data_IF_059658944622
#
_entry.id   IF_059658944622
#
_cell.length_a   1.000
_cell.length_b   1.000
_cell.length_c   1.000
_cell.angle_alpha   90.00
_cell.angle_beta   90.00
_cell.angle_gamma   90.00
#
_symmetry.space_group_name_H-M   'P 1'
#
loop_
_entity.id
_entity.type
_entity.pdbx_description
1 polymer ?
#
# COMPACT_ATOMS: atom_id res chain seq x y z
N UNK A 1 -35.90 -4.09 -30.40
CA UNK A 1 -35.53 -4.71 -28.96
C UNK A 1 -34.16 -5.03 -29.26
N UNK A 2 -33.31 -4.08 -28.89
CA UNK A 2 -31.69 -4.99 -29.26
C UNK A 2 -30.63 -5.27 -27.83
N UNK A 3 -30.36 -6.59 -27.35
CA UNK A 3 -29.89 -7.02 -26.46
C UNK A 3 -28.46 -6.36 -26.72
N UNK A 4 -28.03 -6.08 -25.58
CA UNK A 4 -27.10 -5.49 -25.47
C UNK A 4 -25.77 -7.30 -24.45
N UNK A 5 -25.45 -7.78 -25.25
CA UNK A 5 -24.26 -8.86 -24.65
C UNK A 5 -23.17 -8.14 -23.65
N UNK A 6 -23.39 -7.85 -22.45
CA UNK A 6 -22.40 -7.35 -21.40
C UNK A 6 -21.36 -8.51 -21.42
N UNK A 7 -20.21 -9.15 -22.35
CA UNK A 7 -19.37 -9.64 -22.11
C UNK A 7 -18.29 -9.61 -21.10
N UNK A 8 -18.55 -10.28 -19.71
CA UNK A 8 -17.72 -9.95 -18.19
C UNK A 8 -16.49 -10.26 -18.96
N UNK A 9 -15.52 -9.17 -18.54
CA UNK A 9 -13.92 -9.31 -19.13
C UNK A 9 -13.51 -10.22 -17.74
N UNK A 10 -12.12 -11.07 -18.25
CA UNK A 10 -11.11 -12.55 -17.89
C UNK A 10 -10.29 -11.82 -16.54
N UNK A 11 -10.72 -12.81 -15.62
CA UNK A 11 -10.62 -12.63 -14.70
C UNK A 11 -8.67 -13.06 -14.37
N UNK A 12 -8.25 -12.81 -15.27
CA UNK A 12 -6.73 -13.01 -15.06
C UNK A 12 -5.13 -11.92 -15.09
N UNK A 13 -5.81 -10.70 -14.98
CA UNK A 13 -4.50 -9.14 -15.56
C UNK A 13 -4.50 -8.68 -14.32
N UNK A 14 -5.12 -8.57 -13.18
CA UNK A 14 -5.09 -7.75 -11.78
C UNK A 14 -3.39 -7.97 -11.53
N UNK A 15 -2.82 -8.91 -11.21
CA UNK A 15 -1.61 -9.01 -10.13
C UNK A 15 -0.11 -8.54 -10.72
N UNK A 16 -0.05 -8.18 -12.10
CA UNK A 16 1.36 -7.43 -12.72
C UNK A 16 0.79 -5.64 -12.88
N UNK A 17 -0.10 -5.22 -13.31
CA UNK A 17 -0.62 -3.57 -12.55
C UNK A 17 -0.40 -3.30 -11.40
N UNK A 18 -0.64 -4.64 -10.47
CA UNK A 18 -0.83 -3.86 -9.04
C UNK A 18 0.68 -3.40 -8.60
N UNK A 19 1.81 -4.81 -9.41
CA UNK A 19 3.02 -4.25 -8.90
C UNK A 19 3.92 -3.11 -9.59
N UNK A 20 3.37 -2.52 -10.64
CA UNK A 20 3.63 -1.27 -11.04
C UNK A 20 3.64 0.00 -10.60
N UNK A 21 2.40 -0.14 -10.56
CA UNK A 21 1.55 1.11 -9.62
C UNK A 21 2.12 0.77 -7.75
N UNK A 22 2.51 -0.10 -7.26
CA UNK A 22 3.26 0.06 -6.12
C UNK A 22 4.26 0.90 -6.30
N UNK A 23 5.25 0.15 -6.82
CA UNK A 23 6.79 0.72 -7.12
C UNK A 23 6.71 2.26 -8.06
N UNK A 24 5.48 2.25 -8.77
CA UNK A 24 5.39 3.92 -9.28
C UNK A 24 5.11 4.76 -7.88
N UNK A 25 3.96 4.61 -7.00
CA UNK A 25 3.90 4.72 -5.80
C UNK A 25 4.75 5.41 -4.77
N UNK A 26 6.01 4.00 -4.61
CA UNK A 26 7.11 4.85 -3.69
C UNK A 26 8.15 5.37 -4.47
N UNK A 27 8.35 5.10 -5.51
CA UNK A 27 9.23 6.22 -6.13
C UNK A 27 8.81 7.58 -6.25
N UNK A 28 7.70 8.44 -6.10
CA UNK A 28 6.98 9.20 -6.33
C UNK A 28 6.81 10.03 -4.84
N UNK A 29 6.68 9.43 -4.10
CA UNK A 29 6.73 9.47 -2.48
C UNK A 29 8.37 9.62 -2.53
N UNK A 30 9.27 8.88 -2.71
CA UNK A 30 10.43 9.31 -2.91
C UNK A 30 11.14 10.33 -3.20
N UNK A 31 10.83 10.84 -4.82
CA UNK A 31 11.51 11.95 -4.89
C UNK A 31 10.31 13.19 -4.38
N UNK A 32 9.67 13.44 -3.99
CA UNK A 32 9.22 14.16 -3.44
C UNK A 32 9.25 14.32 -1.79
N UNK A 33 9.99 13.14 -1.27
CA UNK A 33 10.27 13.48 -0.07
C UNK A 33 12.05 14.28 -0.23
N UNK A 34 12.45 13.70 -1.32
CA UNK A 34 13.88 14.44 -1.74
C UNK A 34 13.15 15.90 -2.07
N UNK A 35 12.83 16.33 -2.84
CA UNK A 35 12.58 17.45 -3.59
C UNK A 35 12.18 18.76 -2.47
N UNK A 36 11.56 18.30 -1.73
CA UNK A 36 10.73 18.71 -0.70
C UNK A 36 11.57 18.80 0.83
N UNK A 37 12.49 18.02 0.96
CA UNK A 37 13.92 18.26 2.05
C UNK A 37 14.88 19.24 1.40
N UNK A 38 15.71 19.45 -0.20
CA UNK A 38 16.42 20.09 -0.55
C UNK A 38 15.81 21.35 -0.54
N UNK A 39 14.13 21.81 -0.56
CA UNK A 39 13.95 23.39 -0.79
C UNK A 39 14.13 23.88 0.80
N UNK A 40 13.70 22.93 1.54
CA UNK A 40 13.63 23.16 2.88
C UNK A 40 15.52 23.60 3.92
N UNK A 41 16.15 22.77 3.24
CA UNK A 41 17.75 22.92 3.16
C UNK A 41 18.30 24.04 2.69
N UNK A 42 17.75 24.48 1.45
CA UNK A 42 17.81 25.60 0.60
C UNK A 42 17.89 27.02 1.09
N UNK A 43 16.10 27.01 1.32
CA UNK A 43 15.58 28.10 2.15
C UNK A 43 16.33 28.00 3.63
N UNK A 44 16.53 27.12 4.76
CA UNK A 44 16.98 27.79 5.90
C UNK A 44 18.77 27.87 5.79
N UNK A 45 19.36 27.61 4.77
CA UNK A 45 20.41 27.57 4.55
C UNK A 45 20.71 29.37 3.88
N UNK A 46 20.05 29.85 3.13
CA UNK A 46 19.58 31.19 2.65
C UNK A 46 19.35 31.89 3.71
N UNK A 47 18.35 31.64 4.62
CA UNK A 47 18.20 32.08 5.85
C UNK A 47 19.29 32.53 6.76
N UNK A 48 20.34 31.14 7.05
CA UNK A 48 21.42 31.42 7.80
C UNK A 48 22.36 32.64 7.17
N UNK A 49 22.76 32.48 6.28
CA UNK A 49 23.54 33.20 5.62
C UNK A 49 23.02 34.77 5.54
N UNK A 50 22.20 35.23 5.73
CA UNK A 50 21.58 36.52 5.50
C UNK A 50 21.54 36.57 7.07
N UNK A 51 21.29 35.99 8.08
CA UNK A 51 20.96 36.31 9.02
C UNK A 51 22.65 36.35 9.32
N UNK A 52 23.57 35.74 9.31
CA UNK A 52 24.87 35.77 9.44
C UNK A 52 25.69 37.31 9.12
N UNK A 53 25.20 37.88 7.92
CA UNK A 53 25.75 38.53 7.45
C UNK A 53 24.96 39.55 8.21
N UNK A 54 23.87 39.68 9.18
CA UNK A 54 23.45 40.62 10.16
C UNK A 54 24.26 40.04 11.68
N UNK A 55 25.30 39.70 11.85
CA UNK A 55 25.95 39.05 12.51
C UNK A 55 25.42 38.62 13.94
N UNK A 56 23.93 37.74 13.47
CA UNK A 56 23.56 36.97 14.46
C UNK A 56 24.45 36.00 14.55
N UNK A 57 24.15 35.46 16.39
CA UNK A 57 24.77 34.45 16.59
C UNK A 57 25.14 33.15 15.91
N UNK A 58 25.90 32.27 15.33
CA UNK A 58 25.74 31.17 14.95
C UNK A 58 24.25 30.02 15.25
N UNK A 59 24.43 29.64 16.52
CA UNK A 59 23.04 29.01 17.22
C UNK A 59 21.84 29.77 16.73
N UNK A 60 21.48 31.10 16.45
CA UNK A 60 20.16 31.53 16.69
C UNK A 60 19.87 31.32 15.54
N UNK A 61 21.03 31.94 14.33
CA UNK A 61 20.35 31.69 12.80
C UNK A 61 20.56 30.37 12.41
N UNK A 62 21.13 29.40 13.12
CA UNK A 62 20.70 27.91 12.66
C UNK A 62 19.11 27.25 13.01
N UNK A 63 18.86 28.32 14.12
CA UNK A 63 17.65 28.17 14.86
C UNK A 63 16.36 29.03 14.46
N UNK A 64 16.29 30.20 13.46
CA UNK A 64 15.67 30.77 12.80
C UNK A 64 15.65 29.85 11.33
N UNK A 65 16.59 29.24 10.51
CA UNK A 65 16.11 28.71 9.58
C UNK A 65 15.40 27.10 9.80
N UNK A 66 15.71 26.71 10.90
CA UNK A 66 14.81 25.19 11.53
C UNK A 66 13.29 25.26 11.59
N UNK A 67 12.93 27.10 12.56
CA UNK A 67 11.46 27.54 12.64
C UNK A 67 10.93 28.18 11.24
N UNK A 68 11.93 28.62 10.69
CA UNK A 68 11.12 29.15 9.45
C UNK A 68 10.68 28.07 8.32
N UNK A 69 11.42 26.62 8.13
CA UNK A 69 11.10 25.48 7.25
C UNK A 69 10.53 24.43 8.10
N UNK A 70 10.30 24.97 9.33
CA UNK A 70 9.30 24.07 10.41
C UNK A 70 7.90 24.55 10.10
N UNK A 71 7.95 26.17 10.20
CA UNK A 71 6.44 26.51 9.71
C UNK A 71 6.25 26.64 8.10
N UNK A 72 6.61 26.83 7.24
CA UNK A 72 6.81 26.53 6.27
C UNK A 72 6.26 24.90 6.10
N UNK A 73 6.75 24.44 6.51
CA UNK A 73 6.64 22.65 6.41
C UNK A 73 4.83 22.51 6.99
N UNK A 74 4.37 23.06 7.97
CA UNK A 74 3.43 23.06 9.01
C UNK A 74 2.42 23.65 7.74
N UNK A 75 2.06 24.79 7.20
CA UNK A 75 1.51 25.44 6.22
C UNK A 75 1.31 24.51 5.21
N UNK A 76 2.17 23.55 4.36
CA UNK A 76 1.78 22.79 3.57
C UNK A 76 1.13 21.68 4.10
N UNK A 77 1.20 21.24 4.90
CA UNK A 77 1.14 20.36 5.86
C UNK A 77 -1.02 20.38 5.89
N UNK A 78 -0.83 21.16 6.19
CA UNK A 78 -2.18 22.05 6.49
C UNK A 78 -3.21 21.98 5.62
N UNK A 79 -2.79 22.44 4.20
CA UNK A 79 -3.15 22.45 2.88
C UNK A 79 -3.40 21.42 2.67
N UNK A 80 -2.75 20.24 2.97
CA UNK A 80 -3.09 18.95 2.10
C UNK A 80 -4.35 18.15 3.07
N UNK A 81 -3.89 18.71 4.04
CA UNK A 81 -4.86 18.41 5.34
C UNK A 81 -6.05 18.67 5.08
N UNK A 82 -6.38 19.86 4.95
CA UNK A 82 -7.21 20.66 4.40
C UNK A 82 -8.03 20.03 3.48
N UNK A 83 -7.27 20.14 2.48
CA UNK A 83 -7.95 19.82 0.68
C UNK A 83 -8.06 18.24 0.78
N UNK A 84 -7.56 17.18 1.66
CA UNK A 84 -7.87 15.92 1.80
C UNK A 84 -9.25 15.54 2.71
N UNK A 85 -9.58 16.36 3.79
CA UNK A 85 -10.61 16.69 4.45
C UNK A 85 -11.90 17.15 3.61
N UNK A 86 -11.53 17.55 2.59
CA UNK A 86 -12.51 18.40 1.86
C UNK A 86 -13.19 19.45 2.50
N UNK A 87 -12.32 20.34 3.28
CA UNK A 87 -12.29 21.59 3.95
C UNK A 87 -11.69 23.09 3.32
N UNK A 88 -12.18 23.85 3.44
CA UNK A 88 -11.50 25.45 3.11
C UNK A 88 -9.94 25.46 3.11
N UNK A 89 -8.73 24.97 2.62
CA UNK A 89 -7.39 25.40 2.52
C UNK A 89 -7.26 26.67 2.42
N UNK A 90 -7.88 27.56 1.86
CA UNK A 90 -7.80 29.08 1.27
C UNK A 90 -6.65 29.53 2.67
N UNK A 91 -6.71 29.05 3.71
CA UNK A 91 -6.07 30.44 4.52
C UNK A 91 -4.38 29.65 4.51
N UNK A 92 -4.49 27.53 4.91
CA UNK A 92 -3.05 27.39 4.58
C UNK A 92 -2.47 27.54 3.06
N UNK A 93 -3.08 27.49 1.97
CA UNK A 93 -2.40 28.18 0.47
C UNK A 93 -1.80 29.55 0.64
N UNK A 94 -2.78 30.53 1.44
CA UNK A 94 -1.86 31.81 1.50
C UNK A 94 -0.66 31.86 2.06
N UNK A 95 -0.97 30.87 3.38
CA UNK A 95 0.03 30.83 4.20
C UNK A 95 1.87 30.17 3.24
N UNK A 96 1.44 29.30 2.66
CA UNK A 96 2.27 28.73 2.04
C UNK A 96 2.96 29.32 1.20
N UNK A 97 2.21 30.05 0.07
CA UNK A 97 2.48 31.40 -0.88
C UNK A 97 3.03 32.35 0.09
N UNK A 98 2.33 32.82 0.93
CA UNK A 98 3.65 34.02 2.03
C UNK A 98 4.68 33.34 2.04
N UNK A 99 5.30 32.22 3.22
CA UNK A 99 6.38 31.37 3.15
C UNK A 99 6.78 31.58 1.82
N UNK A 100 6.88 30.89 0.99
CA UNK A 100 7.10 30.42 -0.32
C UNK A 100 7.84 32.30 -1.04
N UNK A 101 7.33 33.14 -0.99
CA UNK A 101 7.25 34.40 -1.28
C UNK A 101 8.86 35.04 -0.67
N UNK A 102 8.83 34.71 0.76
CA UNK A 102 9.79 35.05 1.93
C UNK A 102 11.05 34.29 1.20
N UNK A 103 10.92 33.04 1.14
CA UNK A 103 11.69 31.73 0.35
C UNK A 103 12.39 32.47 -0.92
N UNK A 104 11.88 32.86 -2.02
CA UNK A 104 12.19 33.53 -2.59
C UNK A 104 12.75 34.96 -2.32
N UNK A 105 12.57 35.57 -1.77
CA UNK A 105 13.36 36.78 -1.00
C UNK A 105 14.73 36.63 -0.51
N UNK A 106 14.63 35.52 -0.18
CA UNK A 106 15.63 35.07 0.88
C UNK A 106 17.01 34.58 -0.04
N UNK A 107 16.28 33.87 -1.11
CA UNK A 107 17.30 33.36 -1.87
C UNK A 107 17.52 34.47 -2.79
N UNK A 108 16.79 35.73 -3.57
CA UNK A 108 17.57 36.54 -3.80
C UNK A 108 18.58 37.20 -3.42
N UNK A 109 18.71 37.69 -1.80
CA UNK A 109 19.20 38.52 -0.73
C UNK A 109 20.86 37.73 -0.52
N UNK A 110 20.43 36.25 -0.58
CA UNK A 110 21.70 35.37 -0.50
C UNK A 110 22.64 35.35 -1.69
N UNK A 111 22.08 35.33 -3.07
CA UNK A 111 22.13 35.73 -4.29
C UNK A 111 23.49 36.75 -4.35
N UNK A 112 22.84 37.64 -3.87
CA UNK A 112 23.75 39.47 -3.81
C UNK A 112 24.51 39.51 -2.97
N UNK A 113 24.60 38.52 -1.47
CA UNK A 113 25.40 38.93 -0.56
C UNK A 113 26.70 37.77 -1.06
N UNK A 114 26.28 36.88 -1.90
CA UNK A 114 27.37 35.97 -2.83
C UNK A 114 28.31 36.52 -3.68
N UNK A 115 27.56 37.56 -4.06
CA UNK A 115 28.06 38.66 -5.59
C UNK A 115 27.93 37.33 -6.98
N UNK A 116 26.75 36.73 -6.61
CA UNK A 116 26.82 35.55 -8.05
C UNK A 116 26.02 35.92 -8.94
N UNK A 117 25.40 37.18 -9.29
CA UNK A 117 24.31 37.84 -9.73
C UNK A 117 23.30 36.95 -10.00
N UNK A 118 22.61 37.43 -11.63
CA UNK A 118 21.51 36.72 -12.23
C UNK A 118 21.45 35.12 -12.16
N UNK A 119 22.69 35.00 -12.55
CA UNK A 119 22.57 33.33 -12.75
C UNK A 119 22.33 32.75 -11.11
N UNK A 120 22.92 32.90 -10.30
CA UNK A 120 22.74 32.63 -8.58
C UNK A 120 21.38 32.64 -8.37
N UNK A 121 20.57 34.10 -8.77
CA UNK A 121 19.40 34.48 -8.03
C UNK A 121 18.45 33.19 -8.72
N UNK A 122 18.58 32.90 -10.22
CA UNK A 122 17.68 31.88 -10.90
C UNK A 122 18.05 30.76 -10.05
N UNK A 123 19.18 30.11 -10.05
CA UNK A 123 19.82 29.11 -9.24
C UNK A 123 19.11 28.62 -7.94
N UNK A 124 19.43 29.99 -6.93
CA UNK A 124 18.65 29.58 -5.52
C UNK A 124 17.02 29.98 -5.33
N UNK A 125 16.27 30.37 -5.87
CA UNK A 125 14.99 30.68 -6.17
C UNK A 125 14.59 29.42 -6.70
N UNK A 126 14.86 29.04 -8.03
CA UNK A 126 14.26 27.51 -8.76
C UNK A 126 13.58 26.94 -7.79
N UNK A 127 14.32 25.68 -6.49
CA UNK A 127 13.66 25.39 -5.80
C UNK A 127 12.51 25.54 -5.06
N UNK A 128 12.34 26.89 -4.85
CA UNK A 128 10.90 27.36 -3.99
C UNK A 128 10.00 27.41 -5.10
N UNK A 129 10.07 28.01 -6.33
CA UNK A 129 9.06 28.03 -7.12
C UNK A 129 8.74 26.62 -7.48
N UNK A 130 10.15 25.34 -8.06
CA UNK A 130 9.26 24.42 -8.27
C UNK A 130 8.29 23.79 -7.31
N UNK A 131 8.56 23.63 -6.02
CA UNK A 131 7.95 23.30 -4.61
C UNK A 131 6.25 23.47 -4.92
N UNK A 132 6.38 25.04 -5.43
CA UNK A 132 5.21 25.76 -5.24
C UNK A 132 4.63 25.20 -6.72
N UNK A 133 4.77 24.88 -8.05
CA UNK A 133 4.46 24.17 -8.84
C UNK A 133 3.65 23.06 -8.52
N UNK A 134 4.45 22.23 -7.96
CA UNK A 134 4.25 20.77 -7.85
C UNK A 134 3.67 20.22 -6.99
N UNK A 135 3.51 21.48 -5.67
CA UNK A 135 2.23 21.31 -4.53
C UNK A 135 1.01 21.60 -4.80
N UNK A 136 0.81 22.68 -5.95
CA UNK A 136 -0.24 23.12 -6.73
C UNK A 136 -0.88 22.27 -7.67
N UNK A 137 0.04 21.49 -8.34
CA UNK A 137 -0.44 20.33 -9.37
C UNK A 137 -0.96 18.92 -8.75
N UNK A 138 0.14 18.81 -7.53
CA UNK A 138 -0.64 17.83 -6.64
C UNK A 138 -1.77 17.64 -5.81
N UNK A 139 -2.23 18.89 -5.36
CA UNK A 139 -3.69 19.43 -4.67
C UNK A 139 -4.72 19.47 -6.04
N UNK A 140 -4.41 18.92 -6.89
CA UNK A 140 -5.52 19.68 -8.13
C UNK A 140 -5.90 18.17 -8.61
N UNK A 141 -4.83 17.33 -8.69
CA UNK A 141 -5.00 15.95 -8.63
C UNK A 141 -5.84 15.11 -7.35
N UNK A 142 -5.33 15.74 -6.17
CA UNK A 142 -6.35 14.85 -4.83
C UNK A 142 -7.73 15.65 -5.10
N UNK A 143 -7.75 17.08 -5.39
CA UNK A 143 -9.53 17.74 -5.57
C UNK A 143 -10.16 17.03 -6.53
N UNK A 144 -9.44 16.06 -7.89
CA UNK A 144 -10.33 16.33 -9.35
C UNK A 144 -10.82 14.13 -8.41
N UNK A 145 -9.49 13.87 -8.31
CA UNK A 145 -10.00 12.64 -7.61
C UNK A 145 -11.62 12.47 -6.48
N UNK A 146 -11.00 13.32 -5.52
CA UNK A 146 -11.81 13.78 -4.44
C UNK A 146 -13.67 13.88 -5.05
N UNK A 147 -13.01 14.66 -6.81
CA UNK A 147 -14.72 15.06 -6.52
C UNK A 147 -15.70 13.81 -7.52
N UNK A 148 -14.43 12.57 -8.27
CA UNK A 148 -14.79 12.02 -9.10
C UNK A 148 -15.55 10.79 -8.44
N UNK A 149 -15.00 11.00 -6.60
CA UNK A 149 -15.16 9.91 -6.03
C UNK A 149 -16.79 9.97 -5.24
N UNK A 150 -16.98 11.13 -5.37
CA UNK A 150 -18.25 11.96 -5.47
C UNK A 150 -19.68 12.33 -6.65
N UNK A 151 -19.31 11.51 -7.61
CA UNK A 151 -19.63 11.41 -8.75
C UNK A 151 -19.53 12.98 -9.09
N UNK A 152 -18.93 13.97 -8.87
CA UNK A 152 -18.89 14.70 -9.43
C UNK A 152 -18.13 15.43 -10.68
N UNK A 153 -18.94 15.86 -11.78
CA UNK A 153 -17.84 16.15 -13.05
C UNK A 153 -17.24 17.81 -12.38
N UNK A 154 -15.96 17.28 -12.84
CA UNK A 154 -14.65 18.44 -12.49
C UNK A 154 -15.33 19.47 -13.65
N UNK A 155 -15.10 20.82 -12.64
CA UNK A 155 -15.65 21.87 -13.49
C UNK A 155 -14.59 22.48 -14.56
N UNK A 156 -14.37 22.16 -15.70
CA UNK A 156 -13.77 22.28 -16.95
C UNK A 156 -13.57 23.86 -17.23
N UNK A 157 -12.73 24.89 -17.03
CA UNK A 157 -12.75 26.07 -17.99
C UNK A 157 -12.70 26.04 -18.90
N UNK A 158 -13.39 26.98 -19.78
CA UNK A 158 -13.53 27.33 -21.28
C UNK A 158 -12.04 27.39 -21.63
N UNK A 159 -11.72 26.58 -22.84
CA UNK A 159 -10.68 26.70 -23.33
C UNK A 159 -10.51 27.71 -24.26
N UNK A 160 -9.65 28.56 -22.98
CA UNK A 160 -9.19 29.92 -24.27
C UNK A 160 -7.92 29.27 -24.07
N UNK A 161 -6.65 30.19 -25.40
CA UNK A 161 -5.40 30.08 -25.39
C UNK A 161 -5.28 31.41 -24.47
N UNK A 162 -3.84 31.22 -23.93
CA UNK A 162 -3.04 32.21 -23.82
C UNK A 162 -3.30 33.87 -24.18
N UNK A 163 -3.66 34.07 -25.20
CA UNK A 163 -4.14 35.22 -26.39
C UNK A 163 -5.56 35.61 -25.75
N UNK A 164 -6.25 34.77 -25.82
CA UNK A 164 -7.87 34.95 -25.25
C UNK A 164 -7.87 35.43 -23.85
N UNK A 165 -7.05 34.85 -23.24
CA UNK A 165 -7.04 35.16 -21.82
C UNK A 165 -6.59 36.55 -21.64
N UNK A 166 -5.63 37.29 -22.29
CA UNK A 166 -4.97 38.27 -22.73
C UNK A 166 -5.71 39.40 -23.51
N UNK A 167 -6.03 39.57 -24.50
CA UNK A 167 -6.87 40.11 -25.53
C UNK A 167 -8.29 40.21 -25.05
N UNK A 168 -9.10 39.61 -24.90
CA UNK A 168 -10.40 39.34 -24.25
C UNK A 168 -10.89 38.63 -23.15
N UNK A 169 -9.88 39.56 -22.09
CA UNK A 169 -10.55 39.07 -20.54
C UNK A 169 -11.58 39.24 -20.34
N UNK A 170 -12.53 40.05 -21.11
CA UNK A 170 -13.63 40.46 -19.91
C UNK A 170 -15.18 39.26 -20.99
N UNK A 171 -14.27 38.75 -21.61
CA UNK A 171 -15.24 37.57 -22.40
C UNK A 171 -15.01 36.67 -22.19
N UNK A 172 -13.64 36.45 -21.77
CA UNK A 172 -13.02 34.99 -21.08
C UNK A 172 -13.98 34.97 -19.64
N UNK A 173 -13.92 36.22 -18.43
CA UNK A 173 -14.45 36.10 -17.60
C UNK A 173 -15.71 35.90 -17.68
N UNK A 174 -16.64 36.29 -18.63
CA UNK A 174 -18.27 36.01 -18.82
C UNK A 174 -18.19 35.04 -19.56
N UNK A 175 -17.53 34.16 -19.95
CA UNK A 175 -17.53 32.46 -20.11
C UNK A 175 -16.92 32.35 -18.99
N UNK A 176 -16.64 31.75 -18.29
CA UNK A 176 -15.78 31.50 -17.30
C UNK A 176 -17.28 31.84 -16.44
N UNK A 177 -18.04 32.73 -15.87
CA UNK A 177 -18.90 32.90 -14.58
C UNK A 177 -19.99 32.64 -15.10
N UNK A 178 -20.50 32.25 -16.58
CA UNK A 178 -21.56 31.50 -17.62
C UNK A 178 -21.65 30.10 -17.16
N UNK A 179 -20.27 29.27 -17.24
CA UNK A 179 -20.33 28.05 -16.92
C UNK A 179 -20.30 27.44 -15.94
N UNK A 180 -19.62 28.57 -14.71
CA UNK A 180 -20.00 28.32 -13.41
C UNK A 180 -21.51 28.05 -12.89
N UNK A 181 -22.02 29.56 -13.39
CA UNK A 181 -23.44 29.21 -13.29
C UNK A 181 -24.11 28.72 -14.03
N UNK A 182 -24.42 28.09 -15.09
CA UNK A 182 -24.84 26.47 -15.55
C UNK A 182 -24.39 25.38 -14.69
N UNK A 183 -23.41 25.33 -14.17
CA UNK A 183 -22.70 24.22 -13.55
C UNK A 183 -23.35 23.74 -12.17
N UNK A 184 -23.79 25.21 -11.53
CA UNK A 184 -24.29 25.03 -10.51
C UNK A 184 -25.65 24.82 -10.48
N UNK A 185 -26.55 25.84 -11.55
CA UNK A 185 -28.13 25.67 -11.81
C UNK A 185 -28.33 24.36 -12.24
N UNK A 186 -27.43 23.77 -13.61
CA UNK A 186 -28.02 22.71 -14.29
C UNK A 186 -28.47 21.25 -13.49
N UNK A 187 -28.16 21.37 -11.93
CA UNK A 187 -28.84 20.08 -11.30
C UNK A 187 -27.82 19.01 -11.02
N UNK A 188 -26.51 18.86 -12.29
CA UNK A 188 -25.25 17.97 -12.41
C UNK A 188 -24.78 17.70 -11.11
N UNK A 189 -24.60 18.71 -10.36
CA UNK A 189 -24.24 18.00 -9.05
C UNK A 189 -25.51 17.09 -8.08
N UNK A 190 -25.08 16.10 -8.12
CA UNK A 190 -26.05 15.11 -7.23
C UNK A 190 -26.03 15.98 -5.75
N UNK A 191 -27.69 16.33 -5.21
CA UNK A 191 -27.43 17.10 -4.09
C UNK A 191 -26.68 16.44 -3.47
N UNK A 192 -25.50 17.95 -2.63
CA UNK A 192 -24.75 17.65 -1.36
C UNK A 192 -24.99 16.81 -0.87
N UNK A 193 -24.80 15.71 -0.84
CA UNK A 193 -25.20 14.49 0.34
C UNK A 193 -24.63 14.69 0.91
N UNK A 194 -25.07 15.21 2.27
CA UNK A 194 -24.38 15.98 3.24
C UNK A 194 -23.52 14.61 3.56
N UNK A 195 -22.13 15.11 3.53
CA UNK A 195 -21.07 13.90 3.33
C UNK A 195 -21.22 12.54 4.44
N UNK A 196 -21.45 11.72 3.90
CA UNK A 196 -22.75 10.46 4.87
C UNK A 196 -22.08 10.55 6.23
N UNK A 197 -22.38 11.86 7.26
CA UNK A 197 -21.51 11.20 8.40
C UNK A 197 -20.52 10.92 8.37
N UNK A 198 -19.58 11.09 7.33
CA UNK A 198 -18.66 9.93 6.48
C UNK A 198 -17.88 8.96 7.73
N UNK A 199 -19.44 8.19 7.63
CA UNK A 199 -19.21 6.88 8.48
C UNK A 199 -18.09 6.88 9.13
N UNK A 200 -18.29 7.39 10.66
CA UNK A 200 -16.99 7.37 11.52
C UNK A 200 -16.31 6.59 11.24
N UNK A 201 -15.21 6.32 10.40
CA UNK A 201 -14.78 4.79 10.36
C UNK A 201 -14.01 4.86 11.76
N UNK A 202 -14.80 3.89 12.02
CA UNK A 202 -14.57 3.15 13.71
C UNK A 202 -13.55 2.51 13.69
N UNK A 203 -12.12 3.22 14.19
CA UNK A 203 -11.32 3.17 14.16
C UNK A 203 -10.79 1.66 14.75
N UNK A 204 -11.64 1.44 16.18
CA UNK A 204 -11.44 0.88 16.49
C UNK A 204 -12.28 -0.86 15.54
N UNK A 205 -13.11 -0.83 14.68
CA UNK A 205 -13.87 -1.95 13.85
C UNK A 205 -12.90 -1.64 12.62
N UNK A 206 -11.71 -0.74 11.93
CA UNK A 206 -11.11 -1.47 11.28
C UNK A 206 -9.30 -2.12 11.93
N UNK A 207 -9.35 -1.44 13.02
CA UNK A 207 -8.44 -2.49 13.92
C UNK A 207 -8.96 -3.77 14.44
N UNK A 208 -9.67 -3.94 14.41
CA UNK A 208 -10.65 -5.07 15.03
C UNK A 208 -10.36 -6.00 13.59
N UNK A 209 -11.18 -5.74 12.52
CA UNK A 209 -10.43 -6.07 11.15
C UNK A 209 -9.64 -6.73 10.87
N UNK A 210 -8.68 -5.57 11.03
CA UNK A 210 -6.98 -5.77 10.10
C UNK A 210 -6.51 -6.69 11.39
N UNK A 211 -6.77 -7.11 12.53
CA UNK A 211 -6.25 -7.83 13.70
C UNK A 211 -6.94 -9.14 13.93
N UNK A 212 -8.40 -9.38 13.00
CA UNK A 212 -9.04 -10.74 12.79
C UNK A 212 -8.40 -11.23 11.92
N UNK A 213 -8.12 -10.59 11.10
CA UNK A 213 -6.98 -10.92 9.80
C UNK A 213 -5.45 -11.23 10.32
N UNK A 214 -4.96 -11.12 10.61
CA UNK A 214 -3.40 -11.65 11.60
C UNK A 214 -3.42 -12.59 11.96
N UNK A 215 -2.37 -13.61 11.69
CA UNK A 215 -2.01 -14.60 12.72
C UNK A 215 -2.11 -14.57 14.41
N UNK A 216 -2.43 -15.25 14.60
CA UNK A 216 -2.58 -15.05 16.59
C UNK A 216 -1.18 -14.51 16.77
N UNK A 217 -0.29 -15.41 16.91
CA UNK A 217 1.39 -15.29 16.93
C UNK A 217 1.80 -13.77 16.64
N UNK A 218 1.66 -13.52 15.99
CA UNK A 218 2.50 -11.99 15.04
C UNK A 218 1.28 -10.77 15.84
N UNK A 219 -0.19 -11.28 16.07
CA UNK A 219 -0.80 -10.05 17.14
C UNK A 219 -0.06 -10.20 18.98
N UNK A 220 0.54 -11.33 19.26
CA UNK A 220 0.84 -11.57 20.52
C UNK A 220 1.77 -10.91 20.96
N UNK A 221 3.06 -10.91 19.69
CA UNK A 221 3.85 -10.19 19.71
C UNK A 221 4.22 -8.89 19.39
N UNK A 222 3.00 -8.22 19.03
CA UNK A 222 2.70 -6.76 18.56
C UNK A 222 2.05 -6.40 19.85
N UNK A 223 1.51 -7.20 20.53
CA UNK A 223 0.73 -6.47 21.82
C UNK A 223 2.15 -6.71 23.10
N UNK A 224 2.32 -7.51 23.19
CA UNK A 224 3.23 -7.52 24.36
C UNK A 224 4.38 -6.37 23.97
N UNK A 225 5.52 -6.41 22.52
CA UNK A 225 6.00 -5.45 22.83
C UNK A 225 5.74 -3.85 22.71
N UNK A 226 4.30 -3.51 22.36
CA UNK A 226 3.62 -2.41 22.69
C UNK A 226 3.48 -2.00 24.43
N UNK A 227 2.80 -3.07 25.10
CA UNK A 227 2.90 -3.45 26.22
C UNK A 227 3.53 -4.12 27.58
N UNK A 228 4.90 -3.69 27.65
CA UNK A 228 5.81 -4.61 28.13
C UNK A 228 5.56 -4.62 29.78
N UNK A 229 4.44 -4.03 30.20
CA UNK A 229 3.83 -4.14 31.72
C UNK A 229 2.83 -5.30 31.80
N UNK A 230 2.31 -5.42 30.83
CA UNK A 230 0.54 -6.16 31.24
C UNK A 230 1.07 -7.61 31.13
N UNK A 231 0.55 -8.07 32.22
CA UNK A 231 0.92 -9.89 32.64
C UNK A 231 -0.55 -10.49 31.24
N UNK A 232 0.17 -11.81 30.72
CA UNK A 232 -0.10 -12.74 30.03
C UNK A 232 -1.81 -12.79 30.04
N UNK A 233 -2.74 -12.80 31.19
CA UNK A 233 -4.33 -12.57 31.02
C UNK A 233 -4.80 -11.45 30.90
N UNK A 234 -4.06 -10.41 30.99
CA UNK A 234 -4.21 -9.19 30.52
C UNK A 234 -4.08 -8.85 29.11
N UNK A 235 -3.32 -9.38 28.77
CA UNK A 235 -2.93 -9.25 26.96
C UNK A 235 -4.04 -9.99 26.36
N UNK A 236 -4.29 -11.70 26.83
CA UNK A 236 -5.44 -12.55 26.15
C UNK A 236 -6.89 -11.70 26.06
N UNK A 237 -6.84 -10.98 27.66
CA UNK A 237 -7.96 -10.20 27.38
C UNK A 237 -8.48 -9.15 26.55
N UNK A 238 -7.37 -8.26 26.18
CA UNK A 238 -7.07 -7.09 25.63
C UNK A 238 -7.52 -7.42 23.34
N UNK A 239 -6.47 -9.18 23.50
CA UNK A 239 -6.88 -9.32 22.39
C UNK A 239 -7.89 -10.10 22.16
N UNK A 240 -8.78 -10.62 22.97
CA UNK A 240 -10.04 -11.40 22.50
C UNK A 240 -10.94 -9.89 22.74
N UNK A 241 -10.71 -8.66 23.78
CA UNK A 241 -11.69 -7.53 23.02
C UNK A 241 -11.37 -6.97 21.16
N UNK A 242 -10.68 -7.53 21.13
CA UNK A 242 -10.06 -6.73 19.12
C UNK A 242 -10.23 -8.21 18.47
N UNK A 243 -11.24 -8.91 18.93
CA UNK A 243 -11.65 -10.34 18.25
C UNK A 243 -10.51 -11.73 18.17
N UNK A 244 -9.61 -11.34 18.62
CA UNK A 244 -8.58 -12.42 18.29
C UNK A 244 -8.58 -13.64 19.60
N UNK A 245 -9.32 -14.74 19.39
CA UNK A 245 -9.57 -16.07 20.63
C UNK A 245 -7.84 -16.08 20.50
N UNK A 246 -7.30 -15.75 21.83
CA UNK A 246 -6.22 -16.16 22.65
C UNK A 246 -6.70 -16.44 23.92
N UNK A 247 -6.13 -17.93 24.34
CA UNK A 247 -5.77 -18.31 26.03
C UNK A 247 -4.85 -17.94 26.68
N UNK A 248 -4.90 -17.39 28.06
CA UNK A 248 -3.52 -16.86 28.39
C UNK A 248 -2.44 -18.22 28.69
N UNK A 249 -2.28 -19.14 28.28
CA UNK A 249 -1.96 -20.51 28.10
C UNK A 249 -1.13 -20.04 26.45
N UNK A 250 -1.51 -20.36 25.24
CA UNK A 250 -1.20 -19.28 24.16
C UNK A 250 -0.36 -18.08 23.84
N UNK A 251 -0.62 -17.17 25.28
CA UNK A 251 0.34 -16.20 25.12
C UNK A 251 1.52 -16.41 25.81
N UNK A 252 1.89 -17.13 26.56
CA UNK A 252 2.95 -17.92 27.46
C UNK A 252 3.50 -18.98 26.50
N UNK A 253 2.68 -19.25 25.75
CA UNK A 253 3.88 -20.72 25.19
C UNK A 253 4.23 -19.79 23.83
N UNK A 254 3.96 -18.77 23.32
CA UNK A 254 4.14 -17.79 22.41
C UNK A 254 5.35 -17.20 22.49
N UNK A 255 5.22 -16.17 24.20
CA UNK A 255 6.04 -15.75 24.25
C UNK A 255 7.48 -16.24 25.22
N UNK A 256 7.37 -17.58 25.09
CA UNK A 256 8.04 -18.87 25.45
C UNK A 256 7.91 -18.81 27.30
N UNK A 257 7.49 -18.17 27.91
CA UNK A 257 7.62 -18.02 29.39
C UNK A 257 6.82 -19.22 29.88
N UNK A 258 6.22 -20.39 29.28
CA UNK A 258 5.47 -20.79 29.82
C UNK A 258 6.48 -21.93 29.62
N UNK A 259 6.79 -22.30 31.25
CA UNK A 259 7.95 -23.76 31.02
C UNK A 259 6.70 -24.91 30.79
N UNK A 260 6.80 -25.31 29.80
CA UNK A 260 5.85 -26.71 29.08
C UNK A 260 6.80 -27.64 30.58
N UNK A 261 5.42 -28.26 30.59
CA UNK A 261 4.78 -28.95 31.77
C UNK A 261 5.77 -30.24 31.09
N UNK A 262 7.03 -31.06 32.42
CA UNK A 262 7.48 -32.06 31.28
C UNK A 262 6.47 -33.21 32.30
N UNK A 263 6.37 -33.73 31.08
CA UNK A 263 4.78 -34.70 31.22
C UNK A 263 6.19 -36.24 31.23
N UNK A 264 6.50 -36.48 32.66
CA UNK A 264 7.28 -38.05 32.86
C UNK A 264 6.15 -39.21 32.67
N UNK A 265 6.22 -39.52 31.60
CA UNK A 265 5.15 -40.58 30.96
C UNK A 265 6.30 -42.00 31.95
N UNK A 266 5.63 -42.40 33.13
CA UNK A 266 5.67 -43.59 33.93
C UNK A 266 5.68 -44.35 33.51
N UNK A 267 6.44 -45.29 31.96
CA UNK A 267 6.11 -46.70 31.60
C UNK A 267 6.30 -47.68 32.54
N UNK A 268 5.27 -48.04 32.76
CA UNK A 268 4.67 -49.66 33.47
C UNK A 268 5.55 -50.34 32.47
N UNK A 269 6.31 -51.61 34.02
CA UNK A 269 7.11 -52.37 33.16
C UNK A 269 6.31 -53.30 32.07
N UNK A 270 6.75 -53.24 31.45
CA UNK A 270 6.14 -54.38 30.27
C UNK A 270 6.72 -55.63 30.48
N UNK A 271 6.07 -56.38 30.73
CA UNK A 271 6.22 -58.15 31.51
C UNK A 271 6.71 -58.91 30.06
N UNK A 272 8.08 -59.35 30.50
CA UNK A 272 8.51 -59.95 29.61
C UNK A 272 7.70 -61.17 28.98
N UNK A 273 7.83 -60.68 27.33
CA UNK A 273 7.51 -61.79 26.25
C UNK A 273 8.00 -61.84 25.16
N UNK A 274 8.46 -63.20 25.31
CA UNK A 274 8.74 -63.55 24.03
C UNK A 274 8.96 -63.36 22.49
N UNK A 275 10.42 -64.03 21.74
CA UNK A 275 10.87 -63.45 20.68
C UNK A 275 9.56 -63.15 19.33
N UNK A 276 9.50 -61.59 18.91
CA UNK A 276 8.53 -61.36 17.98
C UNK A 276 9.71 -61.73 16.45
N UNK A 277 8.74 -62.66 15.74
CA UNK A 277 9.13 -62.72 14.47
C UNK A 277 9.41 -61.52 13.79
N UNK A 278 10.11 -60.62 12.79
CA UNK A 278 11.09 -59.60 11.94
C UNK A 278 9.07 -59.38 11.59
N UNK A 279 8.87 -57.85 11.93
CA UNK A 279 7.27 -57.55 11.48
C UNK A 279 8.01 -56.80 10.50
N UNK A 280 8.68 -56.79 9.12
CA UNK A 280 8.24 -56.19 7.78
C UNK A 280 7.46 -56.53 7.59
N UNK A 281 6.68 -56.23 7.31
CA UNK A 281 5.03 -55.99 6.04
C UNK A 281 3.62 -55.25 6.52
N UNK A 282 3.58 -55.13 7.87
CA UNK A 282 2.26 -54.88 7.99
C UNK A 282 1.61 -53.87 9.07
N UNK A 283 2.09 -52.67 9.15
CA UNK A 283 0.95 -51.60 9.30
C UNK A 283 1.52 -50.27 8.71
N UNK A 284 1.24 -50.05 7.70
CA UNK A 284 0.78 -48.68 6.89
C UNK A 284 -1.04 -48.69 7.36
N UNK A 285 -0.78 -47.40 8.04
CA UNK A 285 -2.13 -46.94 8.78
C UNK A 285 -2.80 -46.42 6.99
N UNK A 286 -4.28 -46.94 7.90
CA UNK A 286 -5.19 -46.90 6.51
C UNK A 286 -5.00 -45.28 5.84
N UNK A 287 -4.49 -45.73 4.47
CA UNK A 287 -4.68 -44.45 3.58
C UNK A 287 -5.82 -44.32 3.38
N UNK A 288 -6.44 -42.59 2.88
CA UNK A 288 -7.68 -42.60 3.13
C UNK A 288 -8.15 -43.16 1.80
N UNK A 289 -9.21 -43.67 1.48
CA UNK A 289 -9.59 -44.51 0.43
C UNK A 289 -9.18 -43.53 -1.25
N UNK A 290 -9.80 -42.56 -1.16
CA UNK A 290 -9.17 -41.63 -2.46
C UNK A 290 -8.19 -41.40 -3.06
N UNK A 291 -7.24 -41.41 -2.39
CA UNK A 291 -5.49 -40.95 -2.01
C UNK A 291 -5.24 -41.48 -3.75
N UNK A 292 -4.88 -40.74 -4.55
CA UNK A 292 -4.39 -41.06 -5.60
C UNK A 292 -2.83 -42.22 -5.44
N UNK A 293 -2.99 -43.33 -6.33
CA UNK A 293 -1.48 -44.35 -5.79
C UNK A 293 -0.19 -43.56 -6.81
N UNK A 294 0.80 -42.68 -6.02
CA UNK A 294 1.87 -41.63 -6.64
C UNK A 294 3.04 -42.51 -6.81
N UNK A 295 2.89 -44.41 -6.46
CA UNK A 295 3.62 -45.21 -6.80
C UNK A 295 4.09 -45.31 -8.39
N UNK A 296 5.58 -44.76 -8.61
CA UNK A 296 6.27 -45.27 -9.75
C UNK A 296 5.96 -44.18 -10.36
N UNK A 297 5.32 -42.94 -9.78
CA UNK A 297 6.12 -41.38 -10.42
C UNK A 297 7.19 -41.09 -10.07
N UNK A 298 7.32 -40.31 -10.64
CA UNK A 298 8.75 -39.44 -10.32
C UNK A 298 8.62 -38.76 -9.00
N UNK A 299 9.45 -38.04 -8.38
CA UNK A 299 9.62 -37.48 -7.00
C UNK A 299 8.25 -35.96 -7.33
N UNK A 300 9.35 -35.41 -8.32
CA UNK A 300 8.09 -34.02 -9.10
C UNK A 300 6.38 -34.32 -9.42
N UNK A 301 6.35 -35.55 -10.16
CA UNK A 301 4.74 -35.71 -10.91
C UNK A 301 4.09 -35.62 -9.68
N UNK A 302 4.92 -37.08 -8.74
CA UNK A 302 3.98 -37.02 -7.42
C UNK A 302 3.33 -35.57 -6.32
N UNK A 303 4.19 -34.59 -6.22
CA UNK A 303 4.11 -33.29 -5.75
C UNK A 303 2.77 -32.83 -6.59
N UNK A 304 2.67 -33.08 -7.79
CA UNK A 304 1.74 -32.05 -8.40
C UNK A 304 0.46 -33.24 -8.67
N UNK A 305 0.41 -34.47 -8.78
CA UNK A 305 -0.33 -34.93 -8.74
C UNK A 305 -1.56 -34.80 -7.43
N UNK A 306 -0.64 -35.13 -6.25
CA UNK A 306 -0.96 -34.98 -4.64
C UNK A 306 -2.06 -33.66 -4.80
N UNK A 307 -0.88 -32.62 -4.90
CA UNK A 307 -1.48 -31.00 -4.85
C UNK A 307 -2.98 -31.03 -6.13
N UNK A 308 -2.91 -31.55 -7.00
CA UNK A 308 -4.16 -31.53 -7.64
C UNK A 308 -5.69 -32.26 -6.98
N UNK A 309 -5.25 -33.57 -6.53
CA UNK A 309 -6.05 -34.56 -5.68
C UNK A 309 -6.23 -33.43 -4.57
N UNK A 310 -5.69 -32.80 -3.47
CA UNK A 310 -6.05 -31.73 -2.10
C UNK A 310 -6.62 -30.34 -2.61
N UNK A 311 -6.84 -29.87 -3.87
CA UNK A 311 -7.46 -28.78 -4.39
C UNK A 311 -6.64 -28.14 -5.23
N UNK A 312 -5.76 -28.86 -6.23
CA UNK A 312 -5.14 -28.05 -7.10
C UNK A 312 -4.08 -27.12 -6.54
N UNK A 313 -3.35 -26.78 -7.47
CA UNK A 313 -1.81 -26.14 -7.10
C UNK A 313 -1.28 -25.03 -6.16
N UNK A 314 -2.53 -24.19 -5.52
CA UNK A 314 -2.45 -23.42 -4.67
C UNK A 314 -2.45 -24.14 -3.32
N UNK A 315 -2.93 -25.51 -3.16
CA UNK A 315 -2.99 -26.35 -2.00
C UNK A 315 -1.54 -25.96 -1.01
N UNK A 316 -1.49 -25.44 -0.11
CA UNK A 316 -0.59 -25.12 1.11
C UNK A 316 0.37 -26.52 1.10
N UNK A 317 1.92 -25.94 0.39
CA UNK A 317 2.85 -27.14 0.97
C UNK A 317 3.16 -28.07 1.78
N UNK A 318 2.28 -27.94 2.79
CA UNK A 318 3.01 -28.20 3.91
C UNK A 318 1.86 -29.36 4.10
N UNK A 319 0.79 -29.35 3.27
CA UNK A 319 -0.42 -30.21 3.19
C UNK A 319 0.23 -31.60 2.66
N UNK A 320 0.73 -30.88 1.21
CA UNK A 320 1.15 -31.76 0.37
C UNK A 320 2.43 -32.81 0.87
N UNK A 321 3.41 -32.34 1.30
CA UNK A 321 4.41 -33.05 2.23
C UNK A 321 3.66 -33.87 2.97
N UNK A 322 3.27 -33.29 3.83
CA UNK A 322 2.47 -34.83 5.21
C UNK A 322 1.54 -35.38 4.48
N UNK A 323 0.98 -35.58 3.20
CA UNK A 323 0.21 -36.38 2.39
C UNK A 323 1.04 -37.36 1.67
N UNK A 324 2.05 -37.07 1.42
CA UNK A 324 3.45 -37.61 0.39
C UNK A 324 3.88 -38.43 1.10
N UNK A 325 4.18 -37.55 2.92
CA UNK A 325 5.14 -38.85 3.61
C UNK A 325 4.10 -39.99 4.01
N UNK A 326 2.70 -39.27 4.36
CA UNK A 326 1.83 -41.07 4.60
C UNK A 326 2.32 -41.96 3.52
N UNK A 327 2.39 -41.46 2.01
CA UNK A 327 2.81 -42.43 1.75
C UNK A 327 4.20 -42.83 0.92
N UNK A 328 5.22 -42.65 1.98
CA UNK A 328 6.20 -42.95 2.22
C UNK A 328 7.01 -42.37 1.47
N UNK A 329 6.65 -41.57 1.01
CA UNK A 329 7.78 -40.04 -0.37
C UNK A 329 8.27 -39.33 0.70
N UNK A 330 9.32 -38.98 1.47
CA UNK A 330 10.31 -38.61 2.45
C UNK A 330 10.55 -37.07 1.35
N UNK A 331 9.49 -35.56 1.99
CA UNK A 331 9.83 -34.39 1.30
C UNK A 331 9.81 -33.23 1.76
N UNK A 332 11.15 -32.26 1.57
CA UNK A 332 11.05 -31.33 2.45
C UNK A 332 10.03 -30.06 1.49
N UNK A 333 9.27 -29.28 2.57
CA UNK A 333 8.02 -27.94 2.30
C UNK A 333 8.65 -27.15 1.70
N UNK A 334 10.02 -26.80 1.44
CA UNK A 334 10.77 -25.69 0.75
C UNK A 334 10.82 -26.37 -0.99
N UNK A 335 11.21 -27.97 -1.17
CA UNK A 335 11.22 -28.20 -2.30
C UNK A 335 9.72 -28.56 -3.27
N UNK A 336 8.73 -28.57 -2.28
CA UNK A 336 7.26 -29.21 -2.64
C UNK A 336 6.92 -27.58 -3.06
N UNK A 337 6.97 -26.72 -2.35
CA UNK A 337 6.69 -24.88 -2.49
C UNK A 337 7.46 -24.57 -4.50
N UNK A 338 9.08 -25.14 -3.92
CA UNK A 338 9.87 -25.02 -5.22
C UNK A 338 8.99 -25.50 -6.78
N UNK A 339 8.62 -26.67 -6.42
CA UNK A 339 7.80 -27.77 -7.79
C UNK A 339 6.41 -27.57 -7.84
N UNK A 340 5.54 -26.79 -6.54
CA UNK A 340 4.18 -25.91 -6.88
C UNK A 340 4.08 -24.74 -7.81
N UNK A 341 5.65 -24.10 -7.55
CA UNK A 341 5.66 -22.27 -7.65
C UNK A 341 5.83 -22.78 -9.50
N UNK A 342 6.66 -23.79 -9.81
CA UNK A 342 7.17 -23.88 -11.19
C UNK A 342 6.09 -24.56 -11.81
N UNK A 343 5.44 -25.36 -11.27
CA UNK A 343 3.93 -26.04 -12.18
C UNK A 343 3.59 -25.25 -12.09
N UNK A 344 2.82 -23.84 -11.40
CA UNK A 344 1.70 -22.78 -11.54
C UNK A 344 2.33 -21.84 -13.06
N UNK A 345 3.91 -21.78 -13.27
CA UNK A 345 4.40 -21.28 -14.41
C UNK A 345 4.03 -21.90 -15.43
N UNK A 346 4.56 -23.00 -15.66
CA UNK A 346 3.82 -23.90 -16.81
C UNK A 346 2.83 -23.98 -16.92
N UNK A 347 1.77 -24.32 -16.18
CA UNK A 347 0.04 -23.90 -16.55
C UNK A 347 -0.02 -22.74 -16.95
N UNK A 348 0.50 -21.76 -16.37
CA UNK A 348 -0.26 -20.30 -17.08
C UNK A 348 0.49 -20.19 -18.62
N UNK A 349 1.97 -20.34 -18.39
CA UNK A 349 2.61 -20.75 -20.11
C UNK A 349 1.41 -21.56 -20.88
N UNK A 350 1.36 -22.74 -20.56
CA UNK A 350 0.68 -23.26 -21.22
C UNK A 350 -1.25 -23.09 -21.82
N UNK A 351 -1.87 -22.17 -21.00
CA UNK A 351 -3.04 -21.63 -20.87
C UNK A 351 -3.15 -20.38 -22.02
N UNK A 352 -1.50 -19.58 -21.63
CA UNK A 352 -1.14 -18.64 -23.07
C UNK A 352 -1.32 -19.09 -24.36
N UNK A 353 -0.55 -19.76 -24.26
CA UNK A 353 0.10 -20.99 -25.67
C UNK A 353 -1.59 -21.36 -26.02
N UNK A 354 -2.29 -22.12 -25.23
CA UNK A 354 -4.01 -22.49 -26.01
C UNK A 354 -4.86 -21.45 -26.12
N UNK A 355 -4.53 -20.26 -25.54
CA UNK A 355 -5.41 -19.38 -25.92
C UNK A 355 -4.78 -18.45 -27.24
N UNK A 356 -4.06 -18.20 -27.35
CA UNK A 356 -2.93 -17.98 -28.85
C UNK A 356 -3.35 -18.38 -30.05
N UNK A 357 -3.22 -19.85 -29.46
CA UNK A 357 -3.85 -20.92 -30.59
C UNK A 357 -5.39 -21.11 -31.09
N UNK A 358 -6.00 -20.91 -30.12
CA UNK A 358 -7.53 -20.85 -30.17
C UNK A 358 -7.81 -19.39 -31.04
N UNK A 359 -7.16 -18.06 -30.52
CA UNK A 359 -7.65 -16.91 -31.36
C UNK A 359 -6.96 -16.90 -32.48
N UNK A 360 -5.88 -17.99 -32.63
CA UNK A 360 -4.91 -18.46 -34.28
C UNK A 360 -6.44 -18.80 -35.34
N UNK A 361 -7.27 -20.07 -34.39
CA UNK A 361 -8.03 -20.83 -35.62
C UNK A 361 -8.95 -20.30 -35.63
N UNK A 362 -9.79 -19.19 -34.57
CA UNK A 362 -10.93 -18.82 -34.90
C UNK A 362 -11.23 -17.32 -35.16
N UNK A 363 -9.86 -16.54 -34.94
CA UNK A 363 -9.81 -15.03 -35.10
C UNK A 363 -9.52 -14.77 -36.97
N UNK A 364 -9.36 -15.47 -38.13
CA UNK A 364 -9.56 -15.06 -38.97
C UNK A 364 -10.35 -15.27 -40.12
N UNK A 365 -11.48 -15.91 -39.53
CA UNK A 365 -12.74 -15.63 -40.65
C UNK A 365 -13.94 -14.59 -40.82
N UNK A 366 -13.16 -13.83 -41.07
CA UNK A 366 -14.74 -12.36 -40.53
C UNK A 366 -14.00 -10.88 -41.35
N UNK A 367 -13.29 -11.47 -42.45
CA UNK A 367 -13.28 -10.15 -43.91
C UNK A 367 -13.17 -10.84 -44.95
N UNK A 368 -14.25 -11.25 -45.61
CA UNK A 368 -14.44 -11.20 -47.10
C UNK A 368 -16.18 -10.55 -48.26
#
# INVERSE_FOLDING_TARGET
>A
MASTNTTAPPPGGTWLANGRTIVAAIARHAVMGLIRLAAACMAGWSLYVVARHYDVPRGLALGAGLVFDGVAYLCLRSASDAIRAGRTAAPSIIATLGMASVSVYLNLVHADISHGGHPAEVLYASPAVGLLIVSALSWNAERAQARAARGEAAFRLPAFGLWGWLLASNEAAGAVKGRAVAHVTSGASPAHQPASTAKRIDHRARLRAEFAAMDPADAIEIAASSHPRMSHAELAEMLTAYGIAVSTLDVALILGEAAVPTVTLDRVPRPAAAQTPALDAQMRPNAAPNAPQVTGLSKADAITAMAQHLGGLNTPAASVASALARQGIATDTAYVRHRLSKARKQAAAEAEQQQAEYERRHGNGGYA
#
